data_IF_985479658647
#
_entry.id   IF_985479658647
#
_cell.length_a   1.000
_cell.length_b   1.000
_cell.length_c   1.000
_cell.angle_alpha   90.00
_cell.angle_beta   90.00
_cell.angle_gamma   90.00
#
_symmetry.space_group_name_H-M   'P 1'
#
loop_
_entity.id
_entity.type
_entity.pdbx_description
1 polymer ?
#
# COMPACT_ATOMS: atom_id res chain seq x y z
N UNK A 1 -24.14 -32.75 -67.45
CA UNK A 1 -24.87 -32.20 -66.10
C UNK A 1 -25.23 -32.07 -64.85
N UNK A 2 -23.67 -31.51 -64.04
CA UNK A 2 -23.68 -32.27 -62.33
C UNK A 2 -25.20 -31.81 -61.30
N UNK A 3 -25.21 -32.77 -60.80
CA UNK A 3 -26.22 -32.60 -60.27
C UNK A 3 -25.71 -32.07 -58.81
N UNK A 4 -26.69 -30.82 -58.38
CA UNK A 4 -26.52 -30.45 -56.83
C UNK A 4 -26.76 -31.41 -55.92
N UNK A 5 -25.92 -31.74 -54.72
CA UNK A 5 -27.07 -32.52 -53.87
C UNK A 5 -26.94 -30.95 -52.78
N UNK A 6 -28.53 -31.56 -52.32
CA UNK A 6 -28.79 -30.76 -51.24
C UNK A 6 -28.55 -31.12 -49.64
N UNK A 7 -28.32 -30.35 -49.06
CA UNK A 7 -27.73 -30.55 -47.57
C UNK A 7 -29.29 -31.43 -46.95
N UNK A 8 -29.23 -32.37 -46.21
CA UNK A 8 -30.15 -33.07 -45.24
C UNK A 8 -30.44 -32.28 -44.15
N UNK A 9 -31.94 -32.48 -43.66
CA UNK A 9 -31.92 -31.77 -41.96
C UNK A 9 -31.55 -32.03 -41.07
N UNK A 10 -31.16 -33.37 -41.16
CA UNK A 10 -29.97 -33.98 -40.20
C UNK A 10 -28.59 -33.09 -40.27
N UNK A 11 -28.03 -32.88 -41.36
CA UNK A 11 -27.23 -32.10 -41.76
C UNK A 11 -26.95 -30.77 -40.74
N UNK A 12 -27.83 -30.06 -41.23
CA UNK A 12 -27.77 -28.55 -40.38
C UNK A 12 -28.39 -28.77 -38.82
N UNK A 13 -28.98 -30.05 -38.96
CA UNK A 13 -29.03 -29.91 -37.14
C UNK A 13 -27.83 -30.40 -36.06
N UNK A 14 -27.22 -30.71 -37.28
CA UNK A 14 -25.90 -31.45 -36.03
C UNK A 14 -25.26 -30.77 -36.60
N UNK A 15 -25.35 -29.51 -37.48
CA UNK A 15 -24.00 -28.57 -37.48
C UNK A 15 -24.64 -27.23 -36.79
N UNK A 16 -26.10 -26.84 -36.64
CA UNK A 16 -26.19 -26.10 -35.75
C UNK A 16 -25.86 -26.56 -34.26
N UNK A 17 -26.16 -27.72 -33.82
CA UNK A 17 -25.38 -27.93 -32.68
C UNK A 17 -24.39 -28.35 -32.14
N UNK A 18 -23.11 -28.39 -33.04
CA UNK A 18 -22.06 -28.26 -32.68
C UNK A 18 -21.63 -26.83 -32.80
N UNK A 19 -21.93 -25.98 -33.61
CA UNK A 19 -21.78 -24.33 -33.87
C UNK A 19 -22.35 -24.17 -32.23
N UNK A 20 -23.27 -24.46 -31.67
CA UNK A 20 -24.03 -23.66 -30.22
C UNK A 20 -22.99 -24.58 -29.04
N UNK A 21 -22.96 -25.46 -29.13
CA UNK A 21 -21.57 -26.23 -28.19
C UNK A 21 -20.23 -25.04 -28.11
N UNK A 22 -19.53 -24.88 -29.52
CA UNK A 22 -19.01 -24.47 -29.69
C UNK A 22 -18.65 -22.73 -29.27
N UNK A 23 -20.05 -22.03 -29.73
CA UNK A 23 -20.29 -20.90 -29.45
C UNK A 23 -20.50 -20.67 -27.37
N UNK A 24 -21.34 -21.33 -26.92
CA UNK A 24 -21.43 -21.46 -25.67
C UNK A 24 -20.01 -21.69 -25.16
N UNK A 25 -19.10 -23.01 -25.43
CA UNK A 25 -17.47 -22.95 -24.80
C UNK A 25 -16.70 -22.26 -24.86
N UNK A 26 -17.08 -21.40 -26.42
CA UNK A 26 -16.19 -20.17 -26.39
C UNK A 26 -16.36 -18.70 -25.18
N UNK A 27 -17.85 -18.54 -25.52
CA UNK A 27 -18.36 -17.52 -24.55
C UNK A 27 -18.02 -17.75 -23.03
N UNK A 28 -17.83 -19.33 -22.67
CA UNK A 28 -17.54 -19.77 -21.07
C UNK A 28 -16.17 -19.15 -20.91
N UNK A 29 -15.47 -19.41 -22.06
CA UNK A 29 -13.71 -19.32 -21.65
C UNK A 29 -13.56 -17.94 -21.36
N UNK A 30 -14.10 -17.07 -22.45
CA UNK A 30 -13.99 -15.76 -22.30
C UNK A 30 -14.84 -14.78 -21.02
N UNK A 31 -15.38 -15.51 -20.27
CA UNK A 31 -16.20 -15.27 -18.78
C UNK A 31 -14.80 -15.89 -17.83
N UNK A 32 -14.13 -17.05 -18.26
CA UNK A 32 -13.50 -17.55 -17.00
C UNK A 32 -12.08 -16.41 -17.31
N UNK A 33 -11.54 -15.81 -18.38
CA UNK A 33 -10.25 -14.90 -18.18
C UNK A 33 -10.37 -14.09 -17.82
N UNK A 34 -11.79 -13.37 -17.87
CA UNK A 34 -12.24 -12.19 -17.38
C UNK A 34 -12.43 -12.12 -15.79
N UNK A 35 -12.80 -12.93 -15.34
CA UNK A 35 -13.10 -13.19 -14.20
C UNK A 35 -11.78 -13.19 -13.32
N UNK A 36 -10.58 -13.65 -13.93
CA UNK A 36 -9.52 -14.32 -13.23
C UNK A 36 -8.62 -12.82 -13.58
N UNK A 37 -9.05 -12.11 -14.87
CA UNK A 37 -8.17 -10.93 -14.86
C UNK A 37 -8.26 -10.24 -13.54
N UNK A 38 -9.88 -9.93 -13.32
CA UNK A 38 -10.12 -8.90 -12.47
C UNK A 38 -9.75 -9.45 -11.15
N UNK A 39 -10.05 -10.61 -10.40
CA UNK A 39 -9.19 -11.19 -9.31
C UNK A 39 -7.64 -10.93 -9.52
N UNK A 40 -6.97 -11.25 -10.24
CA UNK A 40 -5.64 -11.05 -10.31
C UNK A 40 -5.16 -8.96 -10.39
N UNK A 41 -6.00 -8.05 -11.13
CA UNK A 41 -5.79 -7.44 -10.62
C UNK A 41 -6.03 -6.71 -9.30
N UNK A 42 -7.03 -7.05 -8.20
CA UNK A 42 -7.08 -6.78 -7.18
C UNK A 42 -6.05 -6.96 -6.22
N UNK A 43 -5.42 -8.29 -6.35
CA UNK A 43 -4.64 -9.14 -5.84
C UNK A 43 -3.26 -8.33 -6.14
N UNK A 44 -3.19 -7.73 -7.01
CA UNK A 44 -1.98 -6.81 -7.77
C UNK A 44 -1.57 -5.33 -7.09
N UNK A 45 -2.93 -4.41 -6.53
CA UNK A 45 -3.41 -3.34 -6.01
C UNK A 45 -3.12 -3.75 -4.90
N UNK A 46 -3.68 -4.68 -3.77
CA UNK A 46 -2.94 -5.28 -2.69
C UNK A 46 -1.46 -5.46 -2.61
N UNK A 47 -0.95 -5.98 -3.21
CA UNK A 47 0.84 -6.33 -3.14
C UNK A 47 1.12 -5.05 -3.47
N UNK A 48 0.90 -3.89 -4.15
CA UNK A 48 1.31 -2.86 -4.63
C UNK A 48 1.30 -2.34 -3.92
N UNK A 49 0.26 -1.87 -2.89
CA UNK A 49 0.19 -1.05 -1.60
C UNK A 49 1.18 -1.50 -0.27
N UNK A 50 0.88 -3.15 -0.28
CA UNK A 50 2.31 -3.27 0.63
C UNK A 50 3.39 -3.08 0.42
N UNK A 51 4.31 -3.11 -1.53
CA UNK A 51 5.68 -2.77 -1.15
C UNK A 51 5.16 -1.21 -1.50
N UNK A 52 4.44 -0.35 -1.76
CA UNK A 52 4.61 1.29 -1.35
C UNK A 52 4.61 1.33 0.21
N UNK A 53 3.93 0.68 1.39
CA UNK A 53 4.47 0.60 2.87
C UNK A 53 5.69 0.34 3.07
N UNK A 54 6.67 -0.26 2.23
CA UNK A 54 7.61 -0.86 2.99
C UNK A 54 8.58 -0.23 2.19
N UNK A 55 8.38 0.75 0.70
CA UNK A 55 9.12 1.69 0.66
C UNK A 55 9.33 3.21 1.39
N UNK A 56 8.00 3.11 1.99
CA UNK A 56 7.93 4.19 2.67
C UNK A 56 8.50 4.47 4.08
N UNK A 57 8.50 3.32 4.52
CA UNK A 57 8.94 3.14 5.64
C UNK A 57 10.67 2.47 6.12
N UNK A 58 11.35 2.12 4.99
CA UNK A 58 13.00 2.24 4.48
C UNK A 58 13.29 3.31 3.88
N UNK A 59 12.48 3.95 3.33
CA UNK A 59 12.77 5.74 3.12
C UNK A 59 12.87 6.80 4.33
N UNK A 60 12.12 6.06 5.48
CA UNK A 60 12.21 7.20 6.87
C UNK A 60 12.97 6.11 7.30
N UNK A 61 13.20 4.92 7.67
CA UNK A 61 14.53 4.26 8.63
C UNK A 61 15.80 4.57 8.06
N UNK A 62 15.89 4.66 7.02
CA UNK A 62 17.36 4.96 6.51
C UNK A 62 17.60 6.03 6.56
N UNK A 63 16.82 7.23 6.96
CA UNK A 63 17.01 8.56 6.70
C UNK A 63 17.02 8.72 8.22
N UNK A 64 16.93 8.03 9.47
CA UNK A 64 17.12 8.34 10.09
C UNK A 64 18.19 9.17 11.02
N UNK A 65 18.02 10.39 11.70
CA UNK A 65 18.92 11.03 12.15
C UNK A 65 19.12 11.47 13.81
N UNK A 66 20.11 11.00 14.40
CA UNK A 66 19.95 10.99 16.42
C UNK A 66 19.87 12.18 16.48
N UNK A 67 18.75 13.06 16.49
CA UNK A 67 18.10 14.06 16.72
C UNK A 67 17.21 13.87 17.83
N UNK A 68 17.40 14.55 19.35
CA UNK A 68 15.81 14.47 19.82
C UNK A 68 14.95 15.80 20.10
N UNK A 69 13.93 15.89 20.60
CA UNK A 69 13.36 17.01 19.70
C UNK A 69 12.54 17.77 21.00
N UNK A 70 11.59 18.31 21.45
CA UNK A 70 10.33 18.64 22.39
C UNK A 70 9.08 18.96 22.14
N UNK A 71 8.33 18.16 23.12
CA UNK A 71 7.10 17.91 23.12
C UNK A 71 5.99 19.77 23.11
N UNK A 72 4.75 19.17 23.43
CA UNK A 72 4.27 20.59 23.31
C UNK A 72 4.37 21.40 25.07
N UNK A 73 4.94 20.48 25.78
CA UNK A 73 5.30 20.65 27.25
C UNK A 73 6.53 21.35 27.12
N UNK A 74 7.49 20.82 26.48
CA UNK A 74 8.36 21.11 26.62
C UNK A 74 9.37 19.91 26.72
N UNK A 75 8.31 19.14 27.23
CA UNK A 75 9.70 17.69 27.52
C UNK A 75 10.55 17.65 26.29
N UNK A 76 11.68 16.77 26.82
CA UNK A 76 12.60 16.32 25.84
C UNK A 76 12.19 14.50 25.31
N UNK A 77 12.04 14.87 23.94
CA UNK A 77 11.97 13.22 23.30
C UNK A 77 13.11 12.44 22.64
N UNK A 78 13.70 11.45 23.26
CA UNK A 78 14.54 10.74 22.28
C UNK A 78 14.44 11.06 20.93
N UNK A 79 15.79 10.86 20.45
CA UNK A 79 15.51 11.00 18.81
C UNK A 79 14.87 9.73 18.23
N UNK A 80 14.88 8.50 18.91
CA UNK A 80 14.65 7.02 18.37
C UNK A 80 13.44 6.86 19.81
N UNK A 81 11.86 6.52 19.89
CA UNK A 81 11.20 6.24 20.08
C UNK A 81 10.28 4.81 20.13
N UNK A 82 11.09 3.64 20.94
CA UNK A 82 10.47 2.41 20.33
C UNK A 82 9.59 1.92 21.40
N UNK A 83 7.91 1.50 21.62
CA UNK A 83 7.18 1.48 22.66
C UNK A 83 7.13 1.93 23.91
N UNK A 84 7.42 3.02 24.16
CA UNK A 84 8.00 3.96 24.96
C UNK A 84 6.82 4.89 25.31
N UNK A 85 6.75 5.42 24.00
CA UNK A 85 5.52 6.65 23.83
C UNK A 85 4.37 6.52 23.16
N UNK A 86 3.35 7.36 22.62
CA UNK A 86 2.12 7.57 22.22
C UNK A 86 1.81 6.30 21.22
N UNK A 87 2.80 6.34 20.47
CA UNK A 87 2.99 5.25 19.00
C UNK A 87 4.21 4.35 19.23
N UNK A 88 3.78 3.41 18.80
CA UNK A 88 4.88 2.11 18.55
C UNK A 88 6.13 2.17 17.76
N UNK A 89 6.36 3.37 17.03
CA UNK A 89 7.66 3.59 16.80
C UNK A 89 7.70 5.23 16.45
N UNK A 90 8.35 6.13 16.78
CA UNK A 90 8.83 7.40 16.66
C UNK A 90 9.87 8.14 16.87
N UNK A 91 10.58 8.96 15.75
CA UNK A 91 11.70 8.97 15.40
C UNK A 91 11.89 10.36 14.49
N UNK A 92 13.12 11.02 14.36
CA UNK A 92 13.76 11.93 13.72
C UNK A 92 14.25 11.71 12.33
N UNK A 93 13.82 11.57 11.60
CA UNK A 93 14.51 11.75 9.95
C UNK A 93 14.78 13.00 9.37
N UNK A 94 15.63 12.96 8.92
CA UNK A 94 16.40 14.14 7.85
C UNK A 94 15.88 13.45 6.12
N UNK A 95 16.65 14.22 5.22
CA UNK A 95 16.05 13.90 3.90
C UNK A 95 14.68 14.60 3.49
N UNK A 96 14.22 15.29 4.02
CA UNK A 96 13.03 16.48 3.36
C UNK A 96 13.39 17.46 2.32
N UNK A 97 13.43 17.13 1.01
CA UNK A 97 13.85 17.43 -0.07
C UNK A 97 13.35 18.87 0.00
N UNK A 98 14.59 19.88 0.11
CA UNK A 98 14.19 21.41 0.49
C UNK A 98 14.46 22.13 -1.13
N UNK A 99 13.97 21.90 -2.55
CA UNK A 99 14.32 22.40 -3.91
C UNK A 99 13.99 24.00 -4.16
N UNK A 100 12.56 24.33 -3.17
CA UNK A 100 12.34 25.64 -3.32
C UNK A 100 13.43 26.64 -1.73
N UNK A 101 14.20 26.11 -1.59
CA UNK A 101 14.80 26.56 -0.93
C UNK A 101 14.27 27.65 0.36
N UNK A 102 13.02 26.69 0.99
CA UNK A 102 12.10 27.75 1.99
C UNK A 102 12.73 27.70 3.37
N UNK A 103 12.38 28.74 4.13
CA UNK A 103 13.12 28.96 5.36
C UNK A 103 12.32 27.59 6.06
N UNK A 104 12.55 26.49 6.39
CA UNK A 104 12.32 25.41 6.95
C UNK A 104 12.95 24.76 7.32
N UNK A 105 12.72 23.72 8.45
CA UNK A 105 14.06 22.64 8.05
C UNK A 105 13.89 21.43 7.61
N UNK A 106 15.18 20.88 6.92
CA UNK A 106 14.71 19.75 6.80
C UNK A 106 14.50 18.24 7.42
N UNK A 107 14.58 18.77 8.57
CA UNK A 107 14.14 17.34 9.42
C UNK A 107 12.50 16.92 9.81
N UNK A 108 12.38 15.59 10.03
CA UNK A 108 10.89 15.77 10.35
C UNK A 108 10.92 14.80 11.50
N UNK A 109 9.96 14.88 12.31
CA UNK A 109 9.46 14.24 13.24
C UNK A 109 8.38 12.98 12.60
N UNK A 110 8.80 11.98 12.64
CA UNK A 110 7.78 11.19 11.76
C UNK A 110 7.25 9.40 13.03
N UNK A 111 6.52 9.53 13.24
CA UNK A 111 5.56 7.72 13.74
C UNK A 111 4.37 6.98 12.84
N UNK A 112 4.86 5.81 13.57
CA UNK A 112 3.66 4.76 12.99
C UNK A 112 3.12 4.64 13.89
N UNK A 113 1.71 3.85 13.55
CA UNK A 113 0.61 3.53 14.35
C UNK A 113 -0.11 2.39 14.01
N UNK A 114 -1.07 1.67 14.61
CA UNK A 114 -1.82 1.34 13.84
C UNK A 114 -3.19 1.61 14.87
N UNK A 115 -4.25 1.65 14.31
CA UNK A 115 -5.39 3.01 14.93
C UNK A 115 -6.78 1.46 15.34
N UNK A 116 -6.12 0.68 14.56
CA UNK A 116 -7.91 -0.37 14.56
C UNK A 116 -8.13 -0.28 13.33
N UNK A 117 -7.88 -0.16 12.38
CA UNK A 117 -8.51 -0.36 11.28
C UNK A 117 -7.49 -0.19 9.85
N UNK A 118 -6.45 0.80 10.11
CA UNK A 118 -5.27 1.03 9.25
C UNK A 118 -4.00 1.30 9.76
N UNK A 119 -3.06 0.86 9.11
CA UNK A 119 -1.84 1.62 9.32
C UNK A 119 -1.37 2.70 8.72
N UNK A 120 -0.56 3.92 10.05
CA UNK A 120 -0.76 5.06 9.77
C UNK A 120 0.77 5.30 9.95
N UNK A 121 1.13 7.11 9.23
CA UNK A 121 2.35 7.31 9.08
C UNK A 121 1.71 8.92 9.71
N UNK A 122 2.30 9.17 10.67
CA UNK A 122 2.04 10.56 11.24
C UNK A 122 3.03 11.20 11.23
N UNK A 123 3.15 12.68 11.01
CA UNK A 123 4.70 13.35 10.57
C UNK A 123 4.30 14.88 10.98
N UNK A 124 4.76 15.42 11.70
CA UNK A 124 5.62 16.88 12.25
C UNK A 124 6.28 17.34 11.29
N UNK A 125 6.03 18.59 11.02
CA UNK A 125 6.97 19.59 9.65
C UNK A 125 7.47 20.37 10.35
N UNK A 126 7.42 20.75 12.19
CA UNK A 126 8.42 21.79 12.82
C UNK A 126 9.04 20.77 13.89
N UNK A 127 10.25 20.45 14.26
CA UNK A 127 10.64 19.47 14.81
C UNK A 127 10.24 19.55 16.35
N UNK A 128 10.44 21.26 17.16
CA UNK A 128 9.82 21.30 18.37
C UNK A 128 8.72 21.70 18.25
N UNK A 129 7.87 21.18 18.84
CA UNK A 129 6.31 21.39 18.86
C UNK A 129 6.01 22.75 19.56
N UNK A 130 5.79 23.19 18.67
CA UNK A 130 4.54 24.22 19.23
C UNK A 130 3.00 24.30 19.70
N UNK A 131 2.81 24.40 20.39
CA UNK A 131 1.21 23.82 20.78
C UNK A 131 0.07 23.79 20.09
N UNK A 132 0.25 24.42 18.85
CA UNK A 132 -0.96 24.41 17.46
C UNK A 132 -0.44 23.87 16.16
N UNK A 133 0.44 23.03 16.60
CA UNK A 133 1.20 21.84 15.01
C UNK A 133 0.68 20.82 15.17
N UNK A 134 -0.61 20.84 14.15
CA UNK A 134 -0.99 19.32 14.24
C UNK A 134 -0.49 18.55 13.11
N UNK A 135 0.12 17.17 13.33
CA UNK A 135 0.69 16.10 12.65
C UNK A 135 -0.42 16.45 11.62
N UNK A 136 0.42 15.56 10.41
CA UNK A 136 0.07 15.14 9.07
C UNK A 136 -0.19 13.46 9.08
N UNK A 137 -1.75 13.19 9.05
CA UNK A 137 -1.48 11.66 8.81
C UNK A 137 -2.27 11.43 7.66
N UNK A 138 -1.17 10.07 7.52
CA UNK A 138 -1.28 9.58 6.20
C UNK A 138 -1.47 8.20 6.34
N UNK A 139 -2.79 7.73 6.05
CA UNK A 139 -3.46 6.16 5.85
C UNK A 139 -2.28 5.43 4.86
N UNK A 140 -1.22 4.85 5.43
CA UNK A 140 -1.04 3.85 4.24
C UNK A 140 -1.20 2.51 3.79
N UNK A 141 -2.07 1.66 4.80
CA UNK A 141 -2.33 0.56 4.62
C UNK A 141 -3.93 -0.24 5.32
N UNK A 142 -4.96 -0.33 4.50
CA UNK A 142 -6.15 -1.11 5.33
C UNK A 142 -6.03 -2.75 5.61
N UNK A 143 -7.13 -3.23 6.58
CA UNK A 143 -6.94 -4.51 6.66
C UNK A 143 -5.51 -5.22 7.64
N UNK A 144 -4.89 -4.11 7.86
CA UNK A 144 -3.65 -4.32 9.05
C UNK A 144 -4.36 -4.87 9.95
N UNK A 145 -4.20 -6.00 10.88
CA UNK A 145 -4.63 -6.36 11.93
C UNK A 145 -3.83 -6.18 13.02
N UNK A 146 -2.40 -6.27 13.11
CA UNK A 146 -1.31 -6.06 13.98
C UNK A 146 -0.48 -4.99 13.75
N UNK A 147 0.75 -4.34 14.62
CA UNK A 147 1.74 -3.54 14.28
C UNK A 147 2.62 -3.24 15.01
N UNK A 148 3.67 -4.41 15.07
CA UNK A 148 4.86 -4.40 16.41
C UNK A 148 6.25 -4.04 15.62
N UNK A 149 7.00 -3.59 16.29
CA UNK A 149 7.84 -2.75 16.22
C UNK A 149 9.07 -3.13 17.47
N UNK A 150 10.42 -3.84 17.56
CA UNK A 150 10.93 -4.66 18.21
C UNK A 150 12.73 -3.80 17.66
N UNK A 151 13.38 -3.63 18.47
CA UNK A 151 14.72 -3.05 18.26
C UNK A 151 15.59 -4.53 18.65
N UNK A 152 16.60 -4.50 17.39
CA UNK A 152 17.74 -5.69 17.24
C UNK A 152 18.92 -4.80 17.94
N UNK A 153 19.46 -5.57 19.13
CA UNK A 153 21.16 -5.44 19.47
C UNK A 153 21.99 -5.34 18.39
N UNK A 154 23.45 -5.12 18.60
CA UNK A 154 24.21 -5.54 17.83
C UNK A 154 24.53 -6.62 18.04
N UNK A 155 24.12 -7.47 18.98
CA UNK A 155 24.67 -8.95 19.27
C UNK A 155 23.82 -10.05 18.98
N UNK A 156 22.64 -9.33 18.74
CA UNK A 156 21.40 -10.34 18.14
C UNK A 156 19.83 -10.07 18.76
#
# INVERSE_FOLDING_TARGET
>A
MTRALGFTLLEVLIAMTIFSILGLASNQMLRSVSSIERQMEERTDEYRTLVRVFKMLDRDVSALVYRGVRDEFGDPIAAVSVNQGLYPLEFTRGGWRNPLKLPRSQLQRVAYQYNGEALQRVVWLILDRAQDTKPRVQTLMTGVTDFKVSLINADG
#
